data_IF_261936921323
#
_entry.id   IF_261936921323
#
_cell.length_a   1.000
_cell.length_b   1.000
_cell.length_c   1.000
_cell.angle_alpha   90.00
_cell.angle_beta   90.00
_cell.angle_gamma   90.00
#
_symmetry.space_group_name_H-M   'P 1'
#
loop_
_entity.id
_entity.type
_entity.pdbx_description
1 polymer ?
#
# COMPACT_ATOMS: atom_id res chain seq x y z
N UNK A 1 4.00 18.36 -1.92
CA UNK A 1 4.05 16.98 -1.05
C UNK A 1 3.99 17.16 0.17
N UNK A 2 4.50 18.25 0.85
CA UNK A 2 5.10 18.22 2.12
C UNK A 2 3.84 18.95 3.07
N UNK A 3 3.29 19.57 2.41
CA UNK A 3 2.18 19.57 3.16
C UNK A 3 1.04 18.60 3.31
N UNK A 4 0.80 17.98 1.79
CA UNK A 4 -0.38 16.85 1.91
C UNK A 4 0.01 16.12 2.91
N UNK A 5 1.10 15.37 3.10
CA UNK A 5 1.79 14.40 4.07
C UNK A 5 1.76 14.92 5.04
N UNK A 6 1.80 16.42 5.86
CA UNK A 6 1.81 16.89 7.01
C UNK A 6 0.38 16.79 7.26
N UNK A 7 -0.89 17.05 6.29
CA UNK A 7 -2.22 16.87 7.00
C UNK A 7 -3.23 15.72 6.73
N UNK A 8 -1.95 14.32 6.57
CA UNK A 8 -2.70 13.27 6.63
C UNK A 8 -2.14 12.73 7.49
N UNK A 9 -0.95 13.01 8.11
CA UNK A 9 -0.26 12.56 9.26
C UNK A 9 -0.95 13.23 10.59
N UNK A 10 -1.49 14.31 10.54
CA UNK A 10 -2.19 15.38 11.50
C UNK A 10 -4.16 14.79 11.47
N UNK A 11 -4.11 13.88 10.24
CA UNK A 11 -5.66 13.46 10.29
C UNK A 11 -5.19 12.05 11.52
N UNK A 12 -4.12 11.30 11.32
CA UNK A 12 -3.65 10.41 12.03
C UNK A 12 -3.52 8.96 10.65
N UNK A 13 -3.50 9.62 9.56
CA UNK A 13 -3.37 8.61 8.21
C UNK A 13 -2.11 8.20 8.30
N UNK A 14 -2.00 7.37 7.20
CA UNK A 14 -0.32 7.08 6.40
C UNK A 14 -0.36 7.94 4.97
N UNK A 15 0.74 8.80 4.56
CA UNK A 15 0.91 9.11 3.27
C UNK A 15 1.10 8.05 2.25
N UNK A 16 0.09 8.03 1.69
CA UNK A 16 0.33 7.01 0.39
C UNK A 16 1.44 7.42 -0.95
N UNK A 17 2.07 6.81 -1.78
CA UNK A 17 2.22 7.28 -3.21
C UNK A 17 1.09 6.42 -3.61
N UNK A 18 0.57 7.20 -4.75
CA UNK A 18 -0.28 5.99 -5.91
C UNK A 18 1.10 6.14 -6.95
N UNK A 19 1.19 4.62 -7.19
CA UNK A 19 1.87 3.72 -7.99
C UNK A 19 1.08 3.85 -9.19
N UNK A 20 1.82 4.05 -9.90
CA UNK A 20 1.25 3.46 -11.39
C UNK A 20 1.52 2.49 -12.17
N UNK A 21 2.95 2.15 -12.02
CA UNK A 21 3.87 1.34 -12.28
C UNK A 21 4.15 1.65 -14.30
N UNK A 22 3.45 0.26 -14.70
CA UNK A 22 3.74 0.26 -16.20
C UNK A 22 2.30 0.61 -17.10
N UNK A 23 2.49 0.64 -18.18
CA UNK A 23 1.66 1.59 -19.00
C UNK A 23 1.17 0.40 -19.93
N UNK A 24 0.40 0.49 -20.84
CA UNK A 24 0.03 -0.74 -21.83
C UNK A 24 1.13 -0.78 -22.68
N UNK A 25 2.42 -0.09 -23.00
CA UNK A 25 3.25 -0.59 -23.53
C UNK A 25 4.79 -1.05 -23.13
N UNK A 26 4.17 -1.58 -21.36
CA UNK A 26 5.60 -2.06 -20.46
C UNK A 26 6.49 -0.83 -19.69
N UNK A 27 6.37 0.36 -20.40
CA UNK A 27 7.02 1.79 -20.06
C UNK A 27 6.48 1.91 -18.53
N UNK A 28 7.59 2.43 -17.80
CA UNK A 28 7.08 3.24 -16.82
C UNK A 28 7.49 4.83 -16.97
N UNK A 29 6.96 5.41 -15.82
CA UNK A 29 7.37 7.01 -15.82
C UNK A 29 9.02 7.21 -15.82
N UNK A 30 9.32 8.58 -15.94
CA UNK A 30 10.69 8.64 -15.64
C UNK A 30 11.32 8.51 -14.39
N UNK A 31 9.82 8.76 -13.66
CA UNK A 31 10.35 8.77 -11.41
C UNK A 31 10.07 6.95 -11.42
N UNK A 32 9.18 6.44 -12.31
CA UNK A 32 9.33 5.39 -11.57
C UNK A 32 9.85 3.56 -11.90
N UNK A 33 10.77 4.37 -13.54
CA UNK A 33 11.62 3.59 -14.28
C UNK A 33 12.66 2.46 -13.36
N UNK A 34 13.17 3.21 -12.06
CA UNK A 34 14.56 2.79 -11.27
C UNK A 34 13.62 2.72 -10.08
N UNK A 35 13.49 1.09 -9.62
CA UNK A 35 12.86 0.61 -8.36
C UNK A 35 13.31 0.97 -6.62
N UNK A 36 14.88 1.02 -7.28
CA UNK A 36 15.56 1.17 -5.90
C UNK A 36 15.69 2.61 -6.05
N UNK A 37 15.68 3.73 -6.62
CA UNK A 37 15.88 5.00 -6.72
C UNK A 37 14.66 5.25 -6.44
N UNK A 38 13.09 5.01 -6.49
CA UNK A 38 12.29 5.43 -6.08
C UNK A 38 11.92 4.97 -4.84
N UNK A 39 12.40 3.99 -4.24
CA UNK A 39 12.24 3.74 -3.17
C UNK A 39 12.82 4.48 -1.80
N UNK A 40 14.13 4.50 -2.92
CA UNK A 40 15.30 5.57 -1.92
C UNK A 40 13.85 7.04 -1.78
N UNK A 41 13.95 7.67 -3.16
CA UNK A 41 13.03 9.00 -3.01
C UNK A 41 11.96 8.96 -1.84
N UNK A 42 10.87 7.95 -2.04
CA UNK A 42 10.05 7.64 -1.74
C UNK A 42 10.18 8.09 0.70
N UNK A 43 11.20 7.34 0.75
CA UNK A 43 11.52 7.09 1.84
C UNK A 43 11.75 8.76 2.67
N UNK A 44 12.75 9.14 1.54
CA UNK A 44 13.52 10.45 1.78
C UNK A 44 12.25 11.89 1.50
N UNK A 45 11.23 11.45 0.79
CA UNK A 45 9.53 12.28 1.06
C UNK A 45 8.86 11.90 2.05
N UNK A 46 9.03 11.01 2.95
CA UNK A 46 8.62 10.81 4.07
C UNK A 46 6.93 10.16 4.14
N UNK A 47 7.46 8.81 2.63
CA UNK A 47 6.48 7.99 2.29
C UNK A 47 6.80 6.74 2.91
N UNK A 48 5.82 5.83 3.65
CA UNK A 48 6.04 4.67 4.13
C UNK A 48 4.89 3.64 3.46
N UNK A 49 4.27 3.97 2.77
CA UNK A 49 3.44 3.18 2.21
C UNK A 49 3.08 3.60 0.55
N UNK A 50 2.49 2.50 -0.34
CA UNK A 50 2.16 2.37 -1.51
C UNK A 50 1.13 2.14 -2.02
N UNK A 51 0.34 2.74 -2.83
CA UNK A 51 -0.60 2.12 -3.63
C UNK A 51 -0.81 1.64 -4.89
N UNK A 52 -0.56 0.25 -5.34
CA UNK A 52 -0.67 0.25 -7.10
C UNK A 52 -2.16 0.21 -7.40
N UNK A 53 -2.41 0.64 -8.95
CA UNK A 53 -3.74 0.35 -9.65
C UNK A 53 -3.72 -1.46 -10.37
N UNK A 54 -3.99 -2.04 -10.06
CA UNK A 54 -4.09 -3.28 -10.68
C UNK A 54 -3.90 -3.48 -11.36
N UNK A 55 -5.60 -2.92 -11.90
CA UNK A 55 -5.79 -3.05 -13.21
C UNK A 55 -5.34 -2.25 -14.06
N UNK A 56 -4.47 -1.20 -14.17
CA UNK A 56 -3.68 -0.70 -15.19
C UNK A 56 -2.72 -1.62 -15.35
N UNK A 57 -1.79 -2.32 -14.09
CA UNK A 57 -0.37 -3.40 -14.68
C UNK A 57 -0.30 -4.37 -15.10
N UNK A 58 0.34 -4.58 -16.05
CA UNK A 58 0.37 -6.19 -16.30
C UNK A 58 1.32 -7.32 -14.84
N UNK A 59 0.92 -8.46 -14.22
CA UNK A 59 1.04 -8.72 -13.51
C UNK A 59 2.44 -9.24 -13.24
N UNK A 60 3.35 -9.27 -14.07
CA UNK A 60 4.57 -9.53 -13.61
C UNK A 60 5.25 -8.90 -12.99
N UNK A 61 5.09 -7.32 -13.84
CA UNK A 61 5.92 -6.04 -13.69
C UNK A 61 5.30 -5.74 -12.20
N UNK A 62 3.69 -5.72 -11.82
CA UNK A 62 2.82 -5.81 -10.81
C UNK A 62 3.55 -6.36 -9.63
N UNK A 63 3.59 -7.47 -9.52
CA UNK A 63 4.26 -8.41 -8.83
C UNK A 63 5.59 -7.84 -8.32
N UNK A 64 6.54 -8.13 -9.04
CA UNK A 64 7.87 -7.54 -8.97
C UNK A 64 8.21 -6.33 -8.24
N UNK A 65 7.67 -5.29 -8.59
CA UNK A 65 7.19 -3.86 -8.10
C UNK A 65 6.78 -4.38 -6.24
N UNK A 66 5.83 -4.59 -6.16
CA UNK A 66 4.93 -5.05 -5.07
C UNK A 66 5.62 -5.74 -4.12
N UNK A 67 6.58 -6.82 -4.68
CA UNK A 67 7.46 -7.58 -3.84
C UNK A 67 8.65 -6.90 -2.94
N UNK A 68 9.41 -6.11 -4.34
CA UNK A 68 10.42 -5.64 -3.62
C UNK A 68 9.80 -4.25 -2.63
N UNK A 69 9.11 -3.41 -3.27
CA UNK A 69 8.53 -2.52 -1.95
C UNK A 69 8.50 -3.00 -0.52
N UNK A 70 7.51 -4.13 -0.70
CA UNK A 70 7.22 -5.04 0.50
C UNK A 70 8.71 -5.57 1.43
N UNK A 71 9.54 -6.46 0.48
CA UNK A 71 10.42 -6.42 1.12
C UNK A 71 11.55 -5.24 2.14
N UNK A 72 11.44 -3.78 0.99
CA UNK A 72 12.14 -2.72 1.85
C UNK A 72 11.14 -2.13 2.99
N UNK A 73 10.03 -2.81 3.37
CA UNK A 73 9.22 -2.59 4.65
C UNK A 73 8.41 -1.57 3.97
N UNK A 74 7.98 -1.47 2.83
CA UNK A 74 6.68 -0.26 2.70
C UNK A 74 5.15 -1.13 2.98
N UNK A 75 4.77 -0.26 3.51
CA UNK A 75 2.61 -1.03 3.37
C UNK A 75 2.52 -0.69 1.73
N UNK A 76 2.38 -1.88 1.39
CA UNK A 76 1.83 -2.16 0.08
C UNK A 76 0.30 -2.50 -0.31
N UNK A 77 -0.79 -1.88 -0.47
CA UNK A 77 -2.06 -2.21 -1.12
C UNK A 77 -2.06 -2.10 -2.68
N UNK A 78 -3.40 -2.61 -2.67
CA UNK A 78 -4.05 -2.65 -4.44
C UNK A 78 -5.22 -1.96 -4.39
N UNK A 79 -5.75 -1.69 -5.30
CA UNK A 79 -6.60 -0.86 -5.92
C UNK A 79 -6.78 -0.69 -7.26
N UNK A 80 -8.53 -0.67 -7.13
CA UNK A 80 -9.14 -0.22 -8.84
C UNK A 80 -9.13 0.64 -9.52
N UNK A 81 -9.16 1.80 -8.76
CA UNK A 81 -9.31 3.26 -8.98
C UNK A 81 -10.68 3.60 -9.44
N UNK A 82 -11.49 2.39 -9.47
CA UNK A 82 -12.88 2.57 -9.80
C UNK A 82 -13.50 4.06 -9.68
N UNK A 83 -13.61 4.57 -10.98
CA UNK A 83 -13.84 6.58 -11.06
C UNK A 83 -15.09 6.38 -12.43
N UNK A 84 -15.20 5.24 -12.63
CA UNK A 84 -16.69 5.75 -13.91
C UNK A 84 -17.73 5.06 -13.47
N UNK A 85 -19.29 5.38 -14.23
CA UNK A 85 -20.34 4.80 -13.60
C UNK A 85 -20.54 3.27 -14.26
N UNK A 86 -19.13 2.76 -14.70
CA UNK A 86 -19.71 1.27 -15.33
C UNK A 86 -19.70 0.19 -14.40
N UNK A 87 -20.07 -0.79 -14.48
CA UNK A 87 -20.62 -1.45 -13.01
C UNK A 87 -19.38 -2.89 -13.13
N UNK A 88 -17.77 -2.22 -12.60
CA UNK A 88 -16.89 -3.27 -13.31
C UNK A 88 -16.64 -3.65 -11.48
N UNK A 89 -16.33 -5.08 -11.43
CA UNK A 89 -16.16 -5.74 -10.02
C UNK A 89 -15.20 -5.00 -9.53
N UNK A 90 -15.49 -4.79 -7.82
CA UNK A 90 -14.38 -4.68 -6.78
C UNK A 90 -12.99 -5.49 -6.58
N UNK A 91 -13.92 -7.20 -7.13
CA UNK A 91 -12.44 -7.87 -7.26
C UNK A 91 -11.32 -7.25 -7.74
N UNK A 92 -10.22 -7.50 -7.47
CA UNK A 92 -9.01 -7.25 -7.61
C UNK A 92 -8.23 -7.88 -9.11
N UNK A 93 -8.06 -7.53 -9.97
CA UNK A 93 -7.41 -7.93 -10.89
C UNK A 93 -6.17 -7.29 -11.61
N UNK A 94 -4.97 -7.92 -12.24
CA UNK A 94 -4.27 -7.25 -13.47
C UNK A 94 -4.72 -6.61 -14.37
N UNK A 95 -4.10 -6.14 -15.04
CA UNK A 95 -4.49 -5.69 -16.47
C UNK A 95 -5.40 -6.84 -17.12
N UNK A 96 -6.25 -6.27 -18.10
CA UNK A 96 -7.42 -7.30 -18.76
C UNK A 96 -8.07 -8.57 -17.83
N UNK A 97 -7.72 -8.44 -16.45
CA UNK A 97 -8.74 -9.47 -15.68
C UNK A 97 -7.75 -10.16 -15.03
N UNK A 98 -6.72 -10.72 -15.25
CA UNK A 98 -5.63 -11.45 -15.40
C UNK A 98 -5.75 -11.65 -13.69
N UNK A 99 -6.12 -12.79 -13.08
CA UNK A 99 -6.06 -13.08 -11.61
C UNK A 99 -4.95 -12.96 -10.77
N UNK A 100 -4.90 -12.00 -9.68
CA UNK A 100 -3.51 -11.59 -8.80
C UNK A 100 -3.36 -13.05 -8.38
N UNK A 101 -2.12 -13.75 -8.22
CA UNK A 101 -1.21 -13.95 -7.77
C UNK A 101 -1.41 -14.50 -5.98
N UNK A 102 -1.21 -15.15 -5.72
CA UNK A 102 -0.84 -15.67 -4.33
C UNK A 102 0.12 -15.26 -3.48
N UNK A 103 1.21 -14.08 -3.71
CA UNK A 103 2.32 -13.60 -3.24
C UNK A 103 1.42 -12.12 -3.22
N UNK A 104 0.88 -11.57 -4.53
CA UNK A 104 -0.01 -10.26 -4.37
C UNK A 104 -0.87 -10.21 -3.53
N UNK A 105 -1.91 -11.24 -3.94
CA UNK A 105 -2.91 -11.20 -2.39
C UNK A 105 -2.41 -11.18 -1.07
N UNK A 106 -1.13 -11.92 -1.04
CA UNK A 106 -0.77 -11.65 0.99
C UNK A 106 0.05 -10.55 0.95
N UNK A 107 0.68 -9.69 -0.18
CA UNK A 107 1.30 -8.25 0.00
C UNK A 107 0.28 -7.63 0.68
N UNK A 108 -1.12 -7.36 -0.34
CA UNK A 108 -2.32 -6.21 0.00
C UNK A 108 -2.98 -7.07 1.19
N UNK A 109 -2.91 -8.01 1.12
CA UNK A 109 -3.19 -8.30 3.02
C UNK A 109 -2.38 -7.58 3.94
N UNK A 110 -1.55 -8.10 4.40
CA UNK A 110 -0.57 -7.70 4.61
C UNK A 110 -0.35 -5.97 5.16
N UNK A 111 -0.75 -5.45 4.27
CA UNK A 111 -0.82 -4.20 3.81
C UNK A 111 -1.98 -3.78 4.93
N UNK A 112 -3.44 -4.04 4.69
CA UNK A 112 -4.24 -3.80 4.75
C UNK A 112 -4.16 -4.23 6.52
N UNK A 113 -3.75 -5.30 7.03
CA UNK A 113 -3.54 -5.30 8.19
C UNK A 113 -3.33 -4.42 9.42
N UNK A 114 -1.75 -3.90 8.52
CA UNK A 114 -1.00 -2.89 9.12
C UNK A 114 -1.92 -1.28 8.89
N UNK A 115 -2.52 -1.13 7.91
CA UNK A 115 -3.77 -0.02 7.97
C UNK A 115 -4.16 0.15 9.21
N UNK A 116 -4.84 -1.63 9.65
CA UNK A 116 -5.88 -1.41 10.70
C UNK A 116 -5.36 -1.22 11.97
N UNK A 117 -4.44 -1.85 12.11
CA UNK A 117 -3.34 -1.81 13.07
C UNK A 117 -3.09 -0.23 13.28
N UNK A 118 -2.51 0.40 12.36
CA UNK A 118 -1.91 1.90 12.48
C UNK A 118 -3.11 2.37 12.96
N UNK A 119 -4.75 2.38 12.59
CA UNK A 119 -5.98 3.00 13.14
C UNK A 119 -6.16 2.91 14.42
N UNK A 120 -6.23 1.64 14.90
CA UNK A 120 -6.37 0.50 16.17
C UNK A 120 -5.21 1.59 17.19
N UNK A 121 -4.33 1.74 16.48
CA UNK A 121 -2.73 2.24 17.90
C UNK A 121 -3.21 3.89 17.76
N UNK A 122 -3.18 3.98 16.58
CA UNK A 122 -3.50 5.86 16.70
C UNK A 122 -4.40 6.46 17.61
N UNK A 123 -5.93 5.36 17.51
CA UNK A 123 -7.13 5.74 18.47
C UNK A 123 -7.11 6.11 19.82
N UNK A 124 -5.85 5.34 20.09
CA UNK A 124 -5.45 4.92 21.86
C UNK A 124 -4.76 6.24 21.94
N UNK A 125 -4.14 7.06 21.13
CA UNK A 125 -2.98 8.19 21.08
C UNK A 125 -1.59 7.97 21.44
N UNK A 126 -1.24 6.84 20.30
CA UNK A 126 -0.41 6.07 20.66
C UNK A 126 0.06 6.29 19.20
N UNK A 127 1.63 6.56 19.05
CA UNK A 127 2.19 6.55 17.56
C UNK A 127 1.92 5.05 17.03
N UNK A 128 1.27 5.23 15.91
CA UNK A 128 0.79 3.91 15.04
C UNK A 128 2.10 3.64 14.28
N UNK A 129 2.30 2.72 13.43
CA UNK A 129 3.20 2.35 12.37
C UNK A 129 4.26 3.55 11.67
N UNK A 130 3.41 4.52 11.68
CA UNK A 130 3.94 5.76 11.08
C UNK A 130 3.41 6.78 12.17
N UNK A 131 4.32 7.60 12.59
CA UNK A 131 4.59 8.79 14.00
C UNK A 131 4.26 9.82 13.11
N UNK A 132 3.69 11.06 14.09
CA UNK A 132 3.14 12.46 13.80
C UNK A 132 3.99 13.17 12.65
N UNK A 133 5.43 12.45 13.24
CA UNK A 133 6.76 13.73 12.22
C UNK A 133 7.06 12.31 10.83
N UNK A 134 5.86 11.39 10.47
CA UNK A 134 6.32 10.96 9.20
C UNK A 134 7.79 9.33 9.51
N UNK A 135 8.05 9.54 10.88
CA UNK A 135 8.70 8.57 11.06
C UNK A 135 8.29 6.97 10.78
N UNK A 136 8.81 5.99 10.47
CA UNK A 136 8.06 4.66 10.37
C UNK A 136 8.82 3.32 10.61
N UNK A 137 8.81 2.95 11.92
CA UNK A 137 9.40 1.62 12.24
C UNK A 137 9.28 0.47 11.05
N UNK A 138 9.92 0.24 10.00
CA UNK A 138 10.08 -0.61 9.47
C UNK A 138 10.14 -2.14 10.33
N UNK A 139 10.67 -2.32 11.15
CA UNK A 139 11.40 -3.61 12.12
C UNK A 139 10.04 -4.10 12.89
N UNK A 140 9.06 -3.15 12.86
CA UNK A 140 7.97 -3.59 13.49
C UNK A 140 6.88 -4.14 13.02
N UNK A 141 6.96 -4.34 11.56
CA UNK A 141 5.97 -4.33 10.53
C UNK A 141 5.22 -5.72 10.81
N UNK A 142 6.31 -6.64 11.25
CA UNK A 142 5.62 -8.30 11.43
C UNK A 142 4.17 -7.71 12.88
N UNK A 143 4.68 -7.56 13.60
CA UNK A 143 3.81 -7.01 15.06
C UNK A 143 2.30 -6.64 14.20
N UNK A 144 2.59 -5.38 13.12
CA UNK A 144 1.60 -4.64 12.96
C UNK A 144 0.62 -5.73 12.28
N UNK A 145 1.22 -6.63 10.94
CA UNK A 145 0.39 -7.49 10.22
C UNK A 145 0.10 -8.47 11.15
N UNK A 146 0.39 -8.31 12.44
CA UNK A 146 -0.19 -9.76 13.34
C UNK A 146 -1.48 -9.19 13.80
N UNK A 147 -1.38 -8.21 14.57
CA UNK A 147 -2.00 -7.12 15.36
C UNK A 147 -3.78 -7.15 14.17
N UNK A 148 -3.10 -6.49 12.94
CA UNK A 148 -4.10 -5.88 11.70
C UNK A 148 -4.77 -7.22 11.52
N UNK A 149 -4.41 -8.43 11.42
CA UNK A 149 -4.85 -9.91 11.30
C UNK A 149 -5.82 -10.14 12.46
N UNK A 150 -5.76 -9.93 13.35
CA UNK A 150 -6.70 -9.97 14.75
C UNK A 150 -7.53 -9.50 14.36
N UNK A 151 -7.81 -8.14 14.26
CA UNK A 151 -8.75 -6.94 14.25
C UNK A 151 -9.52 -7.23 12.97
N UNK A 152 -8.84 -7.74 11.74
CA UNK A 152 -9.89 -7.94 11.22
C UNK A 152 -10.45 -9.31 10.89
N UNK A 153 -9.78 -10.54 11.09
CA UNK A 153 -10.98 -11.60 12.00
C UNK A 153 -12.00 -11.35 12.89
N UNK A 154 -11.81 -10.55 13.89
CA UNK A 154 -12.58 -10.50 14.99
C UNK A 154 -13.99 -10.36 14.28
N UNK A 155 -13.88 -9.28 13.45
CA UNK A 155 -15.14 -8.14 12.68
C UNK A 155 -15.94 -9.77 11.52
N UNK A 156 -14.95 -10.49 10.47
CA UNK A 156 -15.56 -11.35 9.65
C UNK A 156 -16.07 -12.59 10.46
N UNK A 157 -15.68 -12.87 12.01
CA UNK A 157 -16.37 -14.16 12.55
C UNK A 157 -17.30 -13.84 13.72
N UNK A 158 -17.77 -12.33 13.62
CA UNK A 158 -18.98 -11.85 14.51
C UNK A 158 -19.88 -11.58 13.18
N UNK A 159 -19.63 -11.78 11.93
CA UNK A 159 -20.79 -11.60 10.92
C UNK A 159 -20.98 -12.96 10.40
#
# INVERSE_FOLDING_TARGET
MEQVCRIILAAGGIPTYPFLADDAKGGYTDFEGNLEQVAAALTERGFASVEFISTRNDLHLLEKYALYLHEQGFVVTLGTEHNTPAMEPILLSARHGVPLTDTLKRINYEGACVIAAHQHVVAQGLPGYVDANGRCDRGKRAEYIKLGDQLIRVVVETN
#
